data_IF_785620484458
#
_entry.id   IF_785620484458
#
_cell.length_a   1.000
_cell.length_b   1.000
_cell.length_c   1.000
_cell.angle_alpha   90.00
_cell.angle_beta   90.00
_cell.angle_gamma   90.00
#
_symmetry.space_group_name_H-M   'P 1'
#
loop_
_entity.id
_entity.type
_entity.pdbx_description
1 polymer ?
#
# COMPACT_ATOMS: atom_id res chain seq x y z
N UNK A 1 24.13 9.89 -52.36
CA UNK A 1 23.80 10.33 -51.16
C UNK A 1 24.96 10.36 -50.33
N UNK A 2 25.41 11.58 -50.03
CA UNK A 2 26.98 11.73 -49.49
C UNK A 2 26.90 11.02 -47.83
N UNK A 3 28.35 10.74 -47.63
CA UNK A 3 28.66 10.02 -46.31
C UNK A 3 27.83 11.12 -45.37
N UNK A 4 27.87 12.29 -45.46
CA UNK A 4 27.68 12.95 -44.34
C UNK A 4 26.08 12.90 -44.23
N UNK A 5 25.54 12.37 -45.02
CA UNK A 5 23.75 12.91 -45.05
C UNK A 5 23.38 11.47 -44.18
N UNK A 6 23.83 10.51 -44.63
CA UNK A 6 24.32 8.70 -43.81
C UNK A 6 24.43 8.97 -42.47
N UNK A 7 25.15 9.75 -42.23
CA UNK A 7 25.57 10.01 -40.27
C UNK A 7 24.46 10.81 -39.72
N UNK A 8 24.16 11.98 -40.64
CA UNK A 8 23.00 12.94 -40.00
C UNK A 8 21.73 12.03 -39.85
N UNK A 9 21.43 11.04 -41.08
CA UNK A 9 20.37 10.49 -40.54
C UNK A 9 20.29 9.37 -39.54
N UNK A 10 21.06 9.01 -38.99
CA UNK A 10 21.84 7.79 -38.01
C UNK A 10 21.71 8.19 -36.68
N UNK A 11 22.36 9.46 -36.72
CA UNK A 11 22.15 10.67 -35.34
C UNK A 11 20.79 10.85 -35.45
N UNK A 12 20.42 11.41 -36.04
CA UNK A 12 18.98 11.70 -36.21
C UNK A 12 17.46 10.49 -36.01
N UNK A 13 18.07 9.60 -35.94
CA UNK A 13 17.44 7.81 -35.58
C UNK A 13 18.02 7.78 -34.13
N UNK A 14 18.90 8.22 -33.42
CA UNK A 14 19.30 7.91 -32.00
C UNK A 14 18.79 8.84 -31.00
N UNK A 15 18.36 10.07 -31.33
CA UNK A 15 17.20 11.27 -30.80
C UNK A 15 16.01 10.63 -31.35
N UNK A 16 15.81 9.98 -32.25
CA UNK A 16 14.13 9.47 -32.00
C UNK A 16 13.93 7.86 -31.50
N UNK A 17 15.03 7.40 -30.60
CA UNK A 17 14.49 6.65 -29.41
C UNK A 17 13.50 6.97 -28.97
N UNK A 18 12.43 6.22 -28.83
CA UNK A 18 11.51 7.05 -27.84
C UNK A 18 12.41 6.32 -26.38
N UNK A 19 12.33 7.34 -25.93
CA UNK A 19 12.87 6.99 -23.94
C UNK A 19 11.53 5.80 -23.54
N UNK A 20 11.40 4.64 -23.82
CA UNK A 20 10.46 3.92 -23.83
C UNK A 20 10.20 4.38 -21.61
N UNK A 21 8.71 4.85 -21.98
CA UNK A 21 8.65 5.43 -19.80
C UNK A 21 9.44 4.58 -19.17
N UNK A 22 10.58 4.95 -18.59
CA UNK A 22 11.06 4.97 -17.64
C UNK A 22 9.79 4.65 -16.48
N UNK A 23 8.62 3.57 -16.51
CA UNK A 23 7.37 3.73 -15.56
C UNK A 23 7.95 4.89 -14.67
N UNK A 24 7.42 6.19 -14.77
CA UNK A 24 7.84 6.54 -13.45
C UNK A 24 7.45 6.30 -12.24
N UNK A 25 8.06 5.55 -11.58
CA UNK A 25 8.11 5.49 -10.47
C UNK A 25 6.90 6.08 -9.25
N UNK A 26 5.79 6.19 -8.94
CA UNK A 26 4.75 6.38 -8.55
C UNK A 26 5.55 7.36 -6.93
N UNK A 27 5.46 8.57 -7.17
CA UNK A 27 5.62 8.84 -5.60
C UNK A 27 4.74 8.57 -4.98
N UNK A 28 4.79 7.81 -3.97
CA UNK A 28 3.90 7.77 -3.04
C UNK A 28 3.75 9.32 -1.80
N UNK A 29 4.27 9.58 -1.27
CA UNK A 29 4.62 10.89 -0.24
C UNK A 29 6.04 11.45 -0.86
N UNK A 30 6.39 12.31 0.37
CA UNK A 30 7.58 13.31 0.85
C UNK A 30 7.81 12.96 2.18
N UNK A 31 8.63 12.61 2.69
CA UNK A 31 8.97 12.78 4.21
C UNK A 31 8.59 14.11 5.10
N UNK A 32 8.56 15.51 4.13
CA UNK A 32 8.12 16.71 4.99
C UNK A 32 6.67 16.91 5.08
N UNK A 33 5.60 16.19 3.85
CA UNK A 33 4.67 16.44 4.20
C UNK A 33 4.29 15.65 4.73
N UNK A 34 4.33 15.04 5.85
CA UNK A 34 4.00 14.22 6.94
C UNK A 34 4.93 14.04 7.97
N UNK A 35 5.39 15.01 8.28
CA UNK A 35 6.20 15.07 9.69
C UNK A 35 5.48 15.51 10.75
N UNK A 36 4.24 16.22 10.92
CA UNK A 36 3.00 16.07 12.07
C UNK A 36 2.23 15.27 11.96
N UNK A 37 2.30 13.85 11.60
CA UNK A 37 1.68 12.43 11.42
C UNK A 37 1.22 11.99 12.85
N UNK A 38 2.09 12.24 13.81
CA UNK A 38 2.16 11.11 15.12
C UNK A 38 1.45 12.58 15.86
N UNK A 39 1.30 13.70 15.74
CA UNK A 39 0.39 14.56 16.61
C UNK A 39 -0.98 14.64 15.76
N UNK A 40 -1.38 14.05 14.70
CA UNK A 40 -2.66 14.31 14.02
C UNK A 40 -3.21 13.35 14.19
N UNK A 41 -4.90 13.51 14.21
CA UNK A 41 -5.70 11.80 14.26
C UNK A 41 -5.76 10.89 12.83
N UNK A 42 -5.43 10.22 13.24
CA UNK A 42 -5.82 9.55 12.01
C UNK A 42 -7.14 8.85 12.27
N UNK A 43 -8.01 9.28 11.51
CA UNK A 43 -9.38 8.64 11.26
C UNK A 43 -9.34 7.43 10.05
N UNK A 44 -10.28 6.17 10.97
CA UNK A 44 -10.13 4.93 10.36
C UNK A 44 -11.44 4.69 9.36
N UNK A 45 -11.78 4.38 8.56
CA UNK A 45 -13.00 4.73 7.76
C UNK A 45 -13.50 3.67 7.52
N UNK A 46 -14.64 3.31 8.54
CA UNK A 46 -15.30 1.78 8.21
C UNK A 46 -16.40 1.83 7.61
N UNK A 47 -16.84 1.00 6.63
CA UNK A 47 -17.78 0.53 5.92
C UNK A 47 -18.69 -0.06 6.33
N UNK A 48 -19.75 -0.56 6.98
CA UNK A 48 -20.76 -1.17 7.69
C UNK A 48 -21.37 -2.55 6.81
N UNK A 49 -21.04 -2.25 5.50
CA UNK A 49 -21.61 -3.05 4.53
C UNK A 49 -20.09 -4.05 3.82
N UNK A 50 -19.17 -4.00 4.10
CA UNK A 50 -17.90 -4.60 4.66
C UNK A 50 -17.64 -5.64 5.37
N UNK A 51 -17.61 -6.62 5.42
CA UNK A 51 -16.80 -7.96 6.84
C UNK A 51 -15.64 -7.46 7.36
N UNK A 52 -14.45 -6.60 6.22
CA UNK A 52 -13.18 -6.42 6.28
C UNK A 52 -13.11 -5.33 7.53
N UNK A 53 -14.27 -4.27 8.10
CA UNK A 53 -14.21 -3.30 8.59
C UNK A 53 -14.60 -3.61 9.85
N UNK A 54 -14.85 -5.23 10.71
CA UNK A 54 -14.86 -5.57 11.80
C UNK A 54 -13.36 -5.80 11.97
N UNK A 55 -12.83 -6.47 11.11
CA UNK A 55 -11.11 -7.24 11.12
C UNK A 55 -10.52 -5.62 10.86
N UNK A 56 -10.68 -4.73 10.59
CA UNK A 56 -9.64 -3.31 10.28
C UNK A 56 -10.23 -2.69 11.81
N UNK A 57 -11.30 -2.44 12.26
CA UNK A 57 -11.76 -2.18 13.51
C UNK A 57 -10.96 -3.19 14.64
N UNK A 58 -10.73 -4.40 14.73
CA UNK A 58 -10.44 -4.57 15.55
C UNK A 58 -8.63 -5.02 15.90
N UNK A 59 -8.13 -4.87 14.53
CA UNK A 59 -6.67 -4.59 14.39
C UNK A 59 -5.86 -3.48 14.19
N UNK A 60 -6.79 -2.38 14.20
CA UNK A 60 -6.07 -1.04 14.53
C UNK A 60 -6.71 -0.89 16.61
N UNK A 61 -7.48 -1.14 17.18
CA UNK A 61 -7.42 -1.48 18.45
C UNK A 61 -6.52 -2.27 18.79
N UNK A 62 -6.22 -2.84 18.62
CA UNK A 62 -5.07 -4.07 19.04
C UNK A 62 -3.56 -3.09 18.73
N UNK A 63 -3.41 -2.98 17.33
CA UNK A 63 -1.90 -2.95 17.06
C UNK A 63 -1.62 -1.21 16.96
N UNK A 64 -2.73 -0.22 16.28
CA UNK A 64 -2.18 1.04 16.10
C UNK A 64 -1.74 1.57 17.19
N UNK A 65 -0.18 2.41 16.97
CA UNK A 65 0.00 3.02 17.95
C UNK A 65 1.17 4.08 17.57
N UNK A 66 0.71 4.72 16.08
CA UNK A 66 2.20 5.56 15.95
C UNK A 66 1.00 7.04 15.48
N UNK A 67 0.08 7.06 15.72
CA UNK A 67 -0.80 8.20 15.75
C UNK A 67 -1.83 8.10 16.64
N UNK A 68 -2.66 9.11 17.55
CA UNK A 68 -3.72 8.97 17.73
C UNK A 68 -5.11 8.87 16.61
N UNK A 69 -5.92 7.78 16.96
CA UNK A 69 -6.99 7.51 16.01
C UNK A 69 -8.03 7.47 16.58
N UNK A 70 -9.34 7.31 15.52
CA UNK A 70 -10.64 8.10 15.51
C UNK A 70 -11.49 6.97 14.38
N UNK A 71 -12.55 6.29 14.76
CA UNK A 71 -13.33 5.38 14.03
C UNK A 71 -14.52 6.34 13.51
N UNK A 72 -14.48 6.37 11.95
CA UNK A 72 -15.64 7.38 11.20
C UNK A 72 -16.13 6.72 10.24
N UNK A 73 -17.40 6.99 9.76
CA UNK A 73 -18.34 6.61 8.67
C UNK A 73 -17.91 6.95 7.40
N UNK A 74 -18.18 5.82 5.99
CA UNK A 74 -18.12 6.89 4.58
C UNK A 74 -18.43 7.75 4.41
N UNK A 75 -19.18 8.02 5.07
CA UNK A 75 -20.25 9.50 4.95
C UNK A 75 -19.89 10.68 5.51
N UNK A 76 -18.89 10.48 6.66
CA UNK A 76 -18.12 11.37 7.65
C UNK A 76 -16.95 11.88 6.43
N UNK A 77 -16.27 10.46 6.08
CA UNK A 77 -15.11 10.19 5.24
C UNK A 77 -15.20 11.75 4.13
N UNK A 78 -16.55 11.34 3.53
CA UNK A 78 -16.90 12.05 2.12
C UNK A 78 -16.56 12.92 2.47
N UNK A 79 -17.31 13.99 3.69
CA UNK A 79 -17.63 15.39 3.89
C UNK A 79 -16.03 16.05 4.31
N UNK A 80 -15.12 14.79 5.09
CA UNK A 80 -14.51 15.58 5.66
C UNK A 80 -12.57 15.52 5.24
N UNK A 81 -12.92 14.38 4.15
CA UNK A 81 -11.70 14.32 3.35
C UNK A 81 -10.54 15.30 3.06
N UNK A 82 -10.98 16.42 3.02
CA UNK A 82 -10.00 17.69 2.18
C UNK A 82 -9.51 18.00 3.83
N UNK A 83 -9.97 18.41 5.03
CA UNK A 83 -9.41 18.45 6.28
C UNK A 83 -8.03 18.09 6.04
N UNK A 84 -7.15 19.32 6.11
CA UNK A 84 -5.85 18.93 6.47
C UNK A 84 -4.91 18.53 7.74
N UNK A 85 -5.74 18.79 8.56
CA UNK A 85 -6.14 18.90 9.85
C UNK A 85 -6.07 16.72 10.47
N UNK A 86 -6.30 16.33 9.48
CA UNK A 86 -6.37 14.68 9.44
C UNK A 86 -5.84 14.29 8.64
N UNK A 87 -5.28 12.42 9.11
CA UNK A 87 -5.21 11.76 8.03
C UNK A 87 -6.51 10.66 8.01
N UNK A 88 -6.64 10.03 7.27
CA UNK A 88 -7.45 8.84 6.79
C UNK A 88 -6.91 7.54 6.31
N UNK A 89 -7.32 6.34 7.11
CA UNK A 89 -7.18 5.62 6.92
C UNK A 89 -8.21 4.51 6.25
N UNK A 90 -8.48 3.99 5.21
CA UNK A 90 -9.42 3.64 3.96
C UNK A 90 -9.41 2.87 2.82
N UNK A 91 -10.53 2.05 2.43
CA UNK A 91 -10.62 0.81 1.71
C UNK A 91 -10.38 1.33 0.47
N UNK A 92 -9.72 1.58 -0.74
CA UNK A 92 -10.02 1.94 -1.97
C UNK A 92 -9.74 0.80 -3.40
N UNK A 93 -10.99 1.06 -3.91
CA UNK A 93 -11.25 -0.12 -5.48
C UNK A 93 -10.75 0.61 -6.46
N UNK A 94 -9.71 0.27 -7.10
CA UNK A 94 -9.05 0.82 -8.56
C UNK A 94 -8.45 -0.40 -9.14
N UNK A 95 -9.46 -0.52 -10.76
CA UNK A 95 -9.98 -1.21 -11.48
C UNK A 95 -9.55 -2.97 -11.31
N UNK A 96 -10.56 -3.17 -10.45
CA UNK A 96 -10.52 -4.28 -9.45
C UNK A 96 -9.70 -4.75 -8.29
N UNK A 97 -8.39 -4.42 -8.55
CA UNK A 97 -7.48 -4.73 -7.41
C UNK A 97 -8.18 -3.49 -5.94
N UNK A 98 -8.03 -4.24 -4.45
CA UNK A 98 -8.26 -3.17 -3.32
C UNK A 98 -6.80 -3.03 -2.64
N UNK A 99 -7.26 -1.76 -2.29
CA UNK A 99 -5.98 -1.34 -1.29
C UNK A 99 -6.10 -0.70 -0.01
N UNK A 100 -5.76 -0.41 0.78
CA UNK A 100 -5.49 -0.34 1.84
C UNK A 100 -5.33 0.94 1.85
N UNK A 101 -5.73 2.23 2.05
CA UNK A 101 -4.91 3.55 1.87
C UNK A 101 -5.14 4.42 2.70
N UNK A 102 -3.90 5.07 3.18
CA UNK A 102 -3.95 6.30 4.01
C UNK A 102 -3.07 7.23 3.19
N UNK A 103 -4.29 8.40 3.41
CA UNK A 103 -4.27 9.69 2.98
C UNK A 103 -4.17 10.93 3.70
N UNK A 104 -3.49 11.85 3.38
CA UNK A 104 -3.62 13.23 4.45
C UNK A 104 -4.67 13.98 3.42
N UNK A 105 -5.59 14.69 4.48
CA UNK A 105 -6.43 15.68 3.75
C UNK A 105 -5.93 17.07 3.22
N UNK A 106 -6.13 17.64 2.61
CA UNK A 106 -5.66 18.58 2.01
C UNK A 106 -6.80 19.89 1.07
N UNK A 107 -6.57 20.83 1.39
CA UNK A 107 -7.38 21.58 1.35
C UNK A 107 -6.76 22.73 -0.08
N UNK A 108 -7.30 23.50 -1.19
CA UNK A 108 -6.73 24.29 -2.37
C UNK A 108 -6.60 25.76 -2.12
N UNK A 109 -7.35 26.02 -0.82
CA UNK A 109 -7.93 27.35 -0.59
C UNK A 109 -7.24 26.78 1.02
N UNK A 110 -6.14 26.51 1.65
CA UNK A 110 -6.05 26.76 2.50
C UNK A 110 -3.90 27.37 2.52
N UNK A 111 -3.87 28.35 2.98
CA UNK A 111 -2.40 28.77 2.64
C UNK A 111 -0.87 27.69 3.08
N UNK A 112 -1.53 26.20 4.23
CA UNK A 112 -1.04 25.23 4.30
C UNK A 112 0.11 24.75 3.39
N UNK A 113 0.92 24.10 3.77
CA UNK A 113 1.73 23.12 2.34
C UNK A 113 0.66 22.35 1.76
N UNK A 114 -0.22 21.77 2.56
CA UNK A 114 -1.18 20.58 2.13
C UNK A 114 -2.26 21.18 1.28
N UNK A 115 -2.07 21.66 0.22
CA UNK A 115 -3.47 22.09 -0.99
C UNK A 115 -4.20 21.13 -1.27
N UNK A 116 -3.76 19.90 -1.68
CA UNK A 116 -4.60 18.69 -2.41
C UNK A 116 -3.95 17.65 -1.22
N UNK A 117 -4.97 17.16 -1.53
CA UNK A 117 -5.01 15.70 -0.92
C UNK A 117 -3.67 14.36 -1.08
N UNK A 118 -2.84 14.23 -0.31
CA UNK A 118 -1.69 13.34 -0.19
C UNK A 118 -1.86 11.74 -0.21
N UNK A 119 -1.95 11.22 -1.27
CA UNK A 119 -1.77 9.75 -0.73
C UNK A 119 -0.16 9.32 -0.05
N UNK A 120 -0.61 8.99 1.14
CA UNK A 120 0.80 8.75 2.04
C UNK A 120 1.44 7.19 1.44
N UNK A 121 0.36 6.15 1.46
CA UNK A 121 0.57 4.96 1.17
C UNK A 121 -0.42 4.55 0.22
N UNK A 122 -0.45 3.20 -0.27
CA UNK A 122 -1.77 2.58 -1.27
C UNK A 122 -1.30 1.08 -0.78
N UNK A 123 -1.53 0.47 0.14
CA UNK A 123 -1.42 -1.29 0.03
C UNK A 123 -2.22 -2.18 -0.38
N UNK A 124 -2.02 -2.70 -1.77
CA UNK A 124 -2.83 -4.15 -1.95
C UNK A 124 -2.99 -4.81 -1.43
N UNK A 125 -4.18 -5.21 -0.63
CA UNK A 125 -4.90 -6.36 0.13
C UNK A 125 -5.36 -7.12 -0.51
N UNK A 126 -5.59 -8.23 -0.20
CA UNK A 126 -6.84 -9.53 -0.74
C UNK A 126 -8.25 -9.02 -0.04
N UNK A 127 -9.22 -9.70 -0.72
CA UNK A 127 -10.70 -10.42 -0.37
C UNK A 127 -11.40 -9.11 0.27
N UNK A 128 -10.95 -7.79 -0.13
CA UNK A 128 -12.22 -6.95 0.70
C UNK A 128 -13.61 -7.20 0.32
N UNK A 129 -14.30 -7.78 -0.62
CA UNK A 129 -15.24 -8.55 -0.96
C UNK A 129 -16.15 -9.73 -0.66
N UNK A 130 -14.78 -10.46 -0.23
CA UNK A 130 -15.02 -11.97 0.50
C UNK A 130 -15.94 -11.49 1.56
N UNK A 131 -16.99 -12.31 1.28
CA UNK A 131 -18.07 -12.46 2.10
C UNK A 131 -17.74 -13.59 3.32
N UNK A 132 -17.02 -14.62 2.91
CA UNK A 132 -16.46 -15.61 3.56
C UNK A 132 -15.16 -14.62 4.80
N UNK A 133 -14.93 -13.80 4.86
CA UNK A 133 -13.68 -13.16 5.21
C UNK A 133 -12.46 -13.72 5.59
N UNK A 134 -12.41 -14.67 4.27
CA UNK A 134 -11.06 -15.61 4.23
C UNK A 134 -9.83 -14.25 4.35
N UNK A 135 -9.91 -13.29 3.64
CA UNK A 135 -8.89 -12.07 2.91
C UNK A 135 -8.40 -11.50 4.15
N UNK A 136 -9.10 -11.58 5.69
CA UNK A 136 -9.14 -10.37 6.40
C UNK A 136 -8.04 -11.26 7.45
N UNK A 137 -7.56 -12.41 7.17
CA UNK A 137 -6.40 -13.34 8.16
C UNK A 137 -5.66 -12.31 8.13
N UNK A 138 -5.10 -11.61 6.77
CA UNK A 138 -3.35 -10.64 6.95
C UNK A 138 -3.67 -9.08 7.31
N UNK A 139 -4.88 -8.91 8.07
CA UNK A 139 -5.29 -7.76 8.66
C UNK A 139 -3.93 -7.07 9.50
N UNK A 140 -3.79 -8.22 10.37
CA UNK A 140 -2.43 -7.71 11.14
C UNK A 140 -1.05 -7.27 10.40
N UNK A 141 -0.69 -7.69 9.55
CA UNK A 141 0.17 -7.47 8.74
C UNK A 141 0.08 -6.59 8.20
N UNK A 142 -1.11 -6.18 7.37
CA UNK A 142 -1.41 -4.69 6.47
C UNK A 142 -1.19 -3.74 7.42
N UNK A 143 -1.73 -3.64 8.86
CA UNK A 143 -1.75 -2.29 9.65
C UNK A 143 0.04 -2.38 9.92
N UNK A 144 0.57 -3.35 10.62
CA UNK A 144 1.59 -3.22 10.70
C UNK A 144 2.96 -2.82 9.78
N UNK A 145 2.54 -3.05 8.19
CA UNK A 145 3.32 -2.90 7.40
C UNK A 145 2.74 -1.33 7.11
N UNK A 146 1.64 -0.23 7.28
CA UNK A 146 1.32 0.85 7.18
C UNK A 146 2.22 1.67 8.00
N UNK A 147 1.84 0.90 9.56
CA UNK A 147 2.69 1.67 10.43
C UNK A 147 4.38 1.69 9.84
N UNK A 148 4.96 0.55 9.92
CA UNK A 148 6.35 0.74 9.37
C UNK A 148 7.06 1.48 8.43
N UNK A 149 5.89 1.87 7.65
CA UNK A 149 6.14 2.73 6.63
C UNK A 149 6.00 4.29 6.73
N UNK A 150 5.08 4.63 7.69
CA UNK A 150 4.84 5.40 8.18
C UNK A 150 6.07 6.33 8.92
N UNK A 151 6.82 5.37 9.98
CA UNK A 151 7.55 6.22 10.90
C UNK A 151 8.40 5.83 9.77
N UNK A 152 9.36 4.83 8.86
CA UNK A 152 10.10 4.95 7.91
C UNK A 152 9.78 6.34 7.31
N UNK A 153 9.13 6.61 6.87
CA UNK A 153 8.89 7.70 5.99
C UNK A 153 9.07 8.88 6.32
N UNK A 154 8.78 9.30 7.67
CA UNK A 154 8.56 10.56 8.17
C UNK A 154 10.34 10.56 8.38
N UNK A 155 11.30 9.72 8.99
CA UNK A 155 12.63 10.07 9.20
C UNK A 155 13.23 9.88 7.17
N UNK A 156 12.76 9.41 6.67
CA UNK A 156 13.72 9.19 5.30
C UNK A 156 13.04 9.37 3.96
N UNK A 157 13.35 10.21 3.69
CA UNK A 157 13.05 10.46 1.89
C UNK A 157 12.74 9.34 1.03
N UNK A 158 13.60 8.40 0.87
CA UNK A 158 13.87 7.18 0.16
C UNK A 158 12.94 6.58 0.93
N UNK A 159 12.62 6.19 2.09
CA UNK A 159 11.31 5.33 2.38
C UNK A 159 10.02 5.96 1.72
N UNK A 160 9.93 7.29 2.04
CA UNK A 160 8.72 7.80 1.86
C UNK A 160 8.76 7.64 0.21
N UNK A 161 9.41 7.88 -0.63
CA UNK A 161 9.22 7.87 -2.49
C UNK A 161 8.99 6.11 -2.77
N UNK A 162 10.03 5.43 -2.41
CA UNK A 162 9.51 3.86 -2.83
C UNK A 162 8.43 3.45 -2.18
N UNK A 163 7.93 3.68 -1.45
CA UNK A 163 6.44 3.20 -0.84
C UNK A 163 6.46 1.89 -0.74
N UNK A 164 5.76 0.89 -0.41
CA UNK A 164 5.53 -0.85 0.13
C UNK A 164 7.05 -1.30 -0.66
N UNK A 165 7.58 -0.91 -1.40
CA UNK A 165 8.73 -1.30 -1.93
C UNK A 165 10.33 -1.66 -0.87
N UNK A 166 9.98 -0.62 0.01
CA UNK A 166 11.02 -0.26 0.58
C UNK A 166 10.67 -0.67 1.86
N UNK A 167 10.02 -1.20 2.62
CA UNK A 167 9.62 -2.12 3.73
C UNK A 167 10.46 -3.52 3.22
N UNK A 168 10.67 -3.67 2.34
CA UNK A 168 11.72 -5.37 1.79
C UNK A 168 12.12 -5.74 2.91
N UNK A 169 12.59 -6.73 3.79
CA UNK A 169 13.51 -7.14 4.26
C UNK A 169 13.99 -8.46 3.75
N UNK A 170 15.12 -8.93 4.46
CA UNK A 170 15.93 -10.07 4.12
C UNK A 170 15.02 -11.54 4.60
N UNK A 171 14.26 -12.19 4.30
CA UNK A 171 13.69 -13.94 4.68
C UNK A 171 14.99 -14.57 5.16
N UNK A 172 14.75 -14.69 6.36
CA UNK A 172 15.95 -15.93 7.43
C UNK A 172 16.00 -17.07 6.18
N UNK A 173 17.13 -17.91 6.22
CA UNK A 173 17.38 -18.95 5.62
C UNK A 173 16.87 -20.15 5.28
N UNK A 174 15.91 -20.05 6.74
CA UNK A 174 15.04 -21.45 7.31
C UNK A 174 14.04 -21.08 7.52
N UNK A 175 13.22 -20.34 6.74
CA UNK A 175 12.09 -19.98 6.54
C UNK A 175 11.41 -20.64 5.71
N UNK A 176 10.43 -21.66 6.00
CA UNK A 176 9.31 -22.22 5.21
C UNK A 176 8.29 -21.40 4.75
N UNK A 177 7.69 -21.67 3.52
CA UNK A 177 6.98 -20.38 2.79
C UNK A 177 5.53 -21.24 2.28
N UNK A 178 4.49 -21.12 2.67
CA UNK A 178 3.43 -21.27 2.16
C UNK A 178 2.34 -20.83 1.12
N UNK A 179 2.28 -21.08 -0.06
CA UNK A 179 2.05 -20.97 -1.44
C UNK A 179 0.83 -21.10 -1.62
N UNK A 180 0.03 -21.97 -1.50
CA UNK A 180 -1.18 -22.87 -1.86
C UNK A 180 -2.02 -21.91 -0.65
N UNK A 181 -3.15 -21.08 -1.31
CA UNK A 181 -4.03 -20.13 -0.32
C UNK A 181 -4.66 -20.39 1.16
N UNK A 182 -5.24 -22.26 1.22
CA UNK A 182 -6.05 -22.12 2.07
C UNK A 182 -4.45 -22.79 3.49
N UNK A 183 -3.53 -23.41 2.58
CA UNK A 183 -2.42 -23.73 3.68
C UNK A 183 -1.51 -22.43 4.43
N UNK A 184 -1.63 -20.94 3.12
CA UNK A 184 -0.89 -19.91 3.67
C UNK A 184 -1.68 -18.91 4.47
N UNK A 185 -3.02 -19.45 4.58
CA UNK A 185 -4.32 -18.83 5.81
C UNK A 185 -4.20 -19.31 7.21
N UNK A 186 -4.06 -20.89 6.73
CA UNK A 186 -3.60 -21.29 8.22
C UNK A 186 -2.58 -21.29 8.88
N UNK A 187 -1.50 -21.10 8.44
CA UNK A 187 0.06 -20.90 8.88
C UNK A 187 -0.25 -19.81 8.90
N UNK A 188 -0.47 -18.38 8.67
CA UNK A 188 -0.60 -16.99 9.34
C UNK A 188 -1.51 -16.88 10.36
N UNK A 189 -2.94 -17.64 10.75
CA UNK A 189 -3.88 -17.02 11.57
C UNK A 189 -3.31 -18.37 12.56
N UNK A 190 -2.41 -18.86 12.71
CA UNK A 190 -1.38 -19.86 13.99
C UNK A 190 -0.42 -19.34 14.24
N UNK A 191 0.13 -18.33 13.11
CA UNK A 191 1.22 -17.90 13.77
C UNK A 191 2.77 -19.23 13.50
N UNK A 192 2.66 -20.09 12.34
CA UNK A 192 3.87 -20.89 12.58
C UNK A 192 5.05 -20.46 12.52
N UNK A 193 6.30 -21.14 14.00
CA UNK A 193 7.18 -20.78 13.81
C UNK A 193 7.74 -20.68 12.35
N UNK A 194 8.90 -19.66 12.15
CA UNK A 194 10.25 -19.55 11.06
C UNK A 194 9.26 -19.59 9.78
N UNK A 195 8.52 -19.39 9.40
CA UNK A 195 7.27 -19.11 8.19
C UNK A 195 6.80 -17.94 7.56
N UNK A 196 6.79 -18.38 6.53
CA UNK A 196 6.14 -17.04 6.08
C UNK A 196 4.90 -17.21 5.09
N UNK A 197 4.18 -16.76 4.14
CA UNK A 197 2.81 -16.54 3.20
C UNK A 197 3.38 -15.99 2.08
N UNK A 198 2.67 -16.51 1.32
CA UNK A 198 2.23 -16.02 0.02
C UNK A 198 1.34 -15.47 -0.59
N UNK A 199 1.06 -13.96 -0.52
CA UNK A 199 -0.37 -13.74 -0.79
C UNK A 199 -0.66 -13.16 -2.25
N UNK A 200 -1.67 -13.60 -3.13
CA UNK A 200 -1.37 -13.51 -4.33
C UNK A 200 -3.13 -12.52 -4.37
N UNK A 201 -2.58 -11.13 -5.11
CA UNK A 201 -3.94 -10.39 -5.27
C UNK A 201 -4.45 -10.53 -7.07
N UNK A 202 -5.36 -10.56 -7.11
CA UNK A 202 -6.00 -10.72 -8.28
C UNK A 202 -7.21 -9.85 -8.52
N UNK A 203 -7.06 -9.06 -10.07
CA UNK A 203 -8.33 -8.12 -9.98
C UNK A 203 -9.27 -9.11 -9.95
N UNK A 204 -10.44 -8.04 -8.99
CA UNK A 204 -12.06 -8.93 -9.13
C UNK A 204 -12.61 -8.95 -10.37
N UNK A 205 -13.44 -9.94 -11.08
CA UNK A 205 -14.24 -9.96 -12.20
C UNK A 205 -13.19 -9.92 -13.74
N UNK A 206 -11.91 -10.45 -13.09
CA UNK A 206 -11.26 -10.64 -14.02
C UNK A 206 -10.76 -12.35 -14.31
N UNK A 207 -10.96 -12.73 -15.92
CA UNK A 207 -10.39 -14.10 -16.27
C UNK A 207 -8.73 -14.02 -16.28
N UNK A 208 -8.43 -12.92 -15.71
CA UNK A 208 -6.83 -13.41 -16.17
C UNK A 208 -6.33 -14.14 -15.05
N UNK A 209 -5.68 -15.08 -15.56
CA UNK A 209 -4.60 -16.17 -14.79
C UNK A 209 -3.48 -14.98 -13.85
N UNK A 210 -3.55 -13.71 -14.27
CA UNK A 210 -2.01 -13.49 -13.74
C UNK A 210 -2.31 -12.31 -12.34
N UNK A 211 -1.65 -12.53 -11.24
CA UNK A 211 -1.47 -11.92 -9.88
C UNK A 211 -1.15 -10.78 -10.95
N UNK A 212 -1.90 -9.89 -10.14
CA UNK A 212 -1.31 -8.11 -10.52
C UNK A 212 -0.29 -7.78 -9.29
N UNK A 213 -0.69 -8.24 -7.85
CA UNK A 213 0.53 -8.38 -7.21
C UNK A 213 0.75 -9.76 -6.39
N UNK A 214 2.06 -9.62 -5.21
CA UNK A 214 2.78 -10.99 -4.94
C UNK A 214 2.97 -10.58 -3.66
N UNK A 215 2.66 -10.72 -2.39
CA UNK A 215 3.47 -10.31 -1.42
C UNK A 215 3.96 -11.56 -0.72
N UNK A 216 5.17 -11.69 0.16
CA UNK A 216 5.57 -12.91 1.06
C UNK A 216 5.70 -12.04 2.48
N UNK A 217 4.60 -12.38 3.20
CA UNK A 217 4.24 -11.66 4.64
C UNK A 217 5.46 -13.04 5.68
N UNK A 218 5.65 -12.68 6.44
CA UNK A 218 6.33 -13.17 8.00
C UNK A 218 4.51 -13.73 8.39
N UNK A 219 4.93 -14.81 9.39
CA UNK A 219 3.33 -15.08 10.05
C UNK A 219 3.29 -14.29 11.48
N UNK A 220 4.61 -13.92 11.76
CA UNK A 220 4.44 -14.13 13.35
C UNK A 220 5.34 -12.39 13.27
N UNK A 221 5.89 -11.95 12.39
CA UNK A 221 6.81 -11.19 12.61
C UNK A 221 5.61 -9.57 11.73
N UNK A 222 5.21 -9.95 11.10
CA UNK A 222 4.39 -9.64 9.79
C UNK A 222 5.48 -8.57 9.05
N UNK A 223 6.33 -9.24 8.97
CA UNK A 223 7.59 -8.60 7.74
C UNK A 223 7.39 -8.98 6.16
N UNK A 224 7.53 -7.47 5.68
CA UNK A 224 7.43 -7.72 3.83
C UNK A 224 8.62 -8.36 3.30
N UNK A 225 8.99 -9.64 3.37
CA UNK A 225 10.13 -9.98 2.37
C UNK A 225 9.76 -10.14 1.02
N UNK A 226 8.76 -10.07 0.36
CA UNK A 226 8.63 -9.99 -1.19
C UNK A 226 7.66 -9.13 -1.32
N UNK A 227 8.13 -8.90 -2.68
CA UNK A 227 6.89 -7.43 -3.07
C UNK A 227 7.04 -7.17 -4.37
N UNK A 228 6.23 -8.17 -5.48
CA UNK A 228 6.21 -7.75 -6.72
C UNK A 228 5.06 -7.39 -7.28
N UNK A 229 5.11 -6.61 -8.74
CA UNK A 229 3.90 -6.16 -9.24
C UNK A 229 4.39 -6.63 -10.94
N UNK A 230 3.12 -7.15 -11.09
CA UNK A 230 3.00 -7.62 -12.62
C UNK A 230 2.32 -7.12 -13.85
#
# INVERSE_FOLDING_TARGET
MTRLLRIFLLTLAVLLVPVAGWGQKRIYTRSYMIQDFKSKTTKVVLDKSLPFSQALRQEITSLWTVSPYEFCTKEDYEKQKKNPDCYYLHPEANKGIYYLVLSRGGNENDESAVKRPVEVISLPIEGLQDKSGKGSVYMPAYISLIQDFVEGAITSEVIAYRGVASLKKRMPSDTDVYTDPEDAREAFQYQYENSAVQVIITPDGTLSSKPRYKLVLGTMDYELYSYAKN
#
